data_IF_500731879225
#
_entry.id   IF_500731879225
#
_cell.length_a   1.000
_cell.length_b   1.000
_cell.length_c   1.000
_cell.angle_alpha   90.00
_cell.angle_beta   90.00
_cell.angle_gamma   90.00
#
_symmetry.space_group_name_H-M   'P 1'
#
loop_
_entity.id
_entity.type
_entity.pdbx_description
1 polymer ?
#
# COMPACT_ATOMS: atom_id res chain seq x y z
N UNK A 1 -10.17 9.75 14.65
CA UNK A 1 -9.84 10.59 13.54
C UNK A 1 -9.49 11.59 13.38
N UNK A 2 -10.25 12.59 14.48
CA UNK A 2 -9.75 14.03 14.48
C UNK A 2 -8.23 14.13 14.83
N UNK A 3 -7.97 13.45 15.70
CA UNK A 3 -6.47 13.64 16.42
C UNK A 3 -5.29 13.72 15.07
N UNK A 4 -5.89 12.88 14.32
CA UNK A 4 -4.86 12.02 12.93
C UNK A 4 -4.59 13.33 11.91
N UNK A 5 -6.35 13.73 11.74
CA UNK A 5 -6.20 14.97 11.10
C UNK A 5 -5.56 16.76 11.79
N UNK A 6 -5.42 16.38 12.76
CA UNK A 6 -4.43 17.60 13.50
C UNK A 6 -3.46 16.98 13.53
N UNK A 7 -2.91 16.40 13.60
CA UNK A 7 -1.31 15.68 13.72
C UNK A 7 -0.64 15.64 12.03
N UNK A 8 -1.85 15.46 11.12
CA UNK A 8 -1.62 15.54 9.30
C UNK A 8 -1.53 17.54 9.76
N UNK A 9 -2.20 17.97 10.32
CA UNK A 9 -2.10 19.26 9.59
C UNK A 9 -0.94 20.35 10.79
N UNK A 10 -0.35 19.72 11.19
CA UNK A 10 0.74 20.11 12.35
C UNK A 10 2.02 19.62 11.51
N UNK A 11 2.14 18.45 11.00
CA UNK A 11 3.11 17.97 9.83
C UNK A 11 3.07 18.98 8.80
N UNK A 12 2.00 19.12 8.40
CA UNK A 12 1.96 20.01 6.90
C UNK A 12 2.44 21.37 7.42
N UNK A 13 2.14 22.03 8.03
CA UNK A 13 2.45 23.70 8.73
C UNK A 13 4.05 23.24 9.17
N UNK A 14 4.63 22.56 9.58
CA UNK A 14 6.06 22.49 10.31
C UNK A 14 6.33 23.24 11.70
N UNK A 15 5.55 24.06 11.98
CA UNK A 15 5.55 24.39 13.47
C UNK A 15 4.04 24.19 14.27
N UNK A 16 4.49 24.53 15.53
CA UNK A 16 3.64 24.97 16.62
C UNK A 16 3.51 25.85 16.83
N UNK A 17 2.38 26.72 16.69
CA UNK A 17 2.07 27.70 17.06
C UNK A 17 0.87 27.84 17.50
N UNK A 18 0.12 29.10 18.77
CA UNK A 18 -1.29 29.03 18.84
C UNK A 18 -2.39 29.33 17.19
N UNK A 19 -1.87 30.09 16.74
CA UNK A 19 -2.57 30.25 15.27
C UNK A 19 -2.98 28.80 14.80
N UNK A 20 -1.71 28.11 14.78
CA UNK A 20 -1.63 27.28 13.86
C UNK A 20 -2.53 25.74 14.06
N UNK A 21 -2.30 25.89 15.47
CA UNK A 21 -3.22 24.62 16.78
C UNK A 21 -5.01 25.41 17.08
N UNK A 22 -5.47 26.47 16.93
CA UNK A 22 -6.38 27.23 16.75
C UNK A 22 -7.51 26.78 15.27
N UNK A 23 -6.71 27.42 14.43
CA UNK A 23 -6.93 27.05 13.32
C UNK A 23 -7.21 25.36 12.64
N UNK A 24 -6.07 24.60 12.76
CA UNK A 24 -5.98 22.97 12.79
C UNK A 24 -7.19 22.51 13.99
N UNK A 25 -7.43 23.19 14.94
CA UNK A 25 -8.57 21.96 15.83
C UNK A 25 -9.89 22.58 15.08
N UNK A 26 -10.34 23.78 14.41
CA UNK A 26 -11.75 23.89 13.68
C UNK A 26 -11.19 23.20 12.76
N UNK A 27 -10.62 23.27 11.81
CA UNK A 27 -10.21 22.38 10.37
C UNK A 27 -10.65 21.00 10.57
N UNK A 28 -9.91 20.58 11.74
CA UNK A 28 -9.93 18.80 12.00
C UNK A 28 -11.41 18.64 12.87
N UNK A 29 -11.57 19.45 13.10
CA UNK A 29 -13.55 19.17 13.82
C UNK A 29 -14.47 19.45 12.45
N UNK A 30 -14.05 20.30 11.75
CA UNK A 30 -15.11 19.74 10.68
C UNK A 30 -14.82 18.76 9.65
N UNK A 31 -13.45 18.41 9.63
CA UNK A 31 -13.06 17.18 8.43
C UNK A 31 -13.96 16.03 8.99
N UNK A 32 -13.73 16.03 10.30
CA UNK A 32 -14.41 14.80 11.55
C UNK A 32 -15.80 15.06 11.12
N UNK A 33 -16.12 15.99 11.40
CA UNK A 33 -17.78 16.11 11.52
C UNK A 33 -18.59 15.62 9.72
N UNK A 34 -17.83 16.07 8.84
CA UNK A 34 -18.08 15.78 7.38
C UNK A 34 -18.01 14.42 6.98
N UNK A 35 -16.74 13.44 7.76
CA UNK A 35 -16.05 12.33 7.59
C UNK A 35 -17.04 11.50 8.22
N UNK A 36 -17.97 12.29 9.24
CA UNK A 36 -19.41 11.35 9.76
C UNK A 36 -20.21 11.45 9.02
N UNK A 37 -20.47 12.44 8.67
CA UNK A 37 -22.01 12.97 7.78
C UNK A 37 -22.23 12.26 7.01
N UNK A 38 -20.94 11.97 5.76
CA UNK A 38 -21.18 12.00 4.61
C UNK A 38 -20.71 10.42 4.43
N UNK A 39 -19.63 10.10 5.26
CA UNK A 39 -18.69 8.75 4.62
C UNK A 39 -19.61 7.99 5.38
N UNK A 40 -20.60 7.98 6.15
CA UNK A 40 -21.29 7.08 7.25
C UNK A 40 -19.78 6.54 8.20
N UNK A 41 -18.87 6.93 8.64
CA UNK A 41 -18.27 6.51 9.93
C UNK A 41 -18.61 6.31 10.84
N UNK A 42 -18.82 5.35 11.84
CA UNK A 42 -18.94 5.05 13.19
C UNK A 42 -17.67 5.12 13.86
N UNK A 43 -17.97 5.38 15.25
CA UNK A 43 -16.93 5.03 16.55
C UNK A 43 -16.22 3.94 16.22
N UNK A 44 -17.34 3.11 15.83
CA UNK A 44 -16.63 1.87 15.83
C UNK A 44 -15.60 1.24 14.68
N UNK A 45 -16.04 1.95 13.59
CA UNK A 45 -14.88 1.65 12.73
C UNK A 45 -13.49 2.85 13.27
N UNK A 46 -13.83 3.50 13.73
CA UNK A 46 -12.36 4.06 14.39
C UNK A 46 -11.17 2.85 15.21
N UNK A 47 -11.88 2.27 15.83
CA UNK A 47 -11.65 1.52 16.80
C UNK A 47 -11.51 0.35 16.11
N UNK A 48 -11.63 -0.43 15.10
CA UNK A 48 -11.20 -1.43 13.83
C UNK A 48 -10.32 -0.78 12.96
N UNK A 49 -10.12 0.61 12.66
CA UNK A 49 -9.25 1.33 12.08
C UNK A 49 -7.80 0.82 12.55
N UNK A 50 -7.96 1.50 14.17
CA UNK A 50 -6.70 1.42 15.31
C UNK A 50 -6.37 0.08 14.90
N UNK A 51 -7.05 -1.37 15.52
CA UNK A 51 -6.71 -2.41 15.44
C UNK A 51 -5.75 -2.81 14.35
N UNK A 52 -5.99 -2.33 13.08
CA UNK A 52 -5.85 -2.67 11.75
C UNK A 52 -4.47 -1.83 11.85
N UNK A 53 -3.45 -1.13 12.38
CA UNK A 53 -2.45 -0.34 12.22
C UNK A 53 -1.87 -1.10 12.93
N UNK A 54 -1.21 -1.84 13.39
CA UNK A 54 0.34 -2.92 13.77
C UNK A 54 0.25 -3.71 12.41
N UNK A 55 -0.63 -4.16 11.76
CA UNK A 55 -0.79 -5.13 10.52
C UNK A 55 -0.47 -4.32 9.26
N UNK A 56 -0.78 -2.81 9.44
CA UNK A 56 -0.50 -2.26 8.50
C UNK A 56 1.16 -1.86 7.97
N UNK A 57 1.69 -1.34 9.25
CA UNK A 57 3.07 -1.42 9.82
C UNK A 57 4.00 -2.42 9.27
N UNK A 58 3.34 -3.96 9.64
CA UNK A 58 4.12 -4.83 9.52
C UNK A 58 3.98 -4.84 7.91
N UNK A 59 2.78 -4.94 7.48
CA UNK A 59 2.82 -4.80 5.48
C UNK A 59 3.83 -3.59 5.40
N UNK A 60 4.01 -2.40 5.79
CA UNK A 60 4.66 -1.41 5.09
C UNK A 60 6.28 -1.67 5.26
N UNK A 61 6.51 -1.99 6.30
CA UNK A 61 7.82 -2.52 6.77
C UNK A 61 7.91 -3.50 5.92
N UNK A 62 7.37 -4.95 5.45
CA UNK A 62 7.83 -5.99 4.24
C UNK A 62 7.87 -4.88 3.09
N UNK A 63 6.88 -4.29 2.56
CA UNK A 63 7.05 -3.81 1.46
C UNK A 63 8.01 -2.62 1.21
N UNK A 64 8.68 -2.02 2.28
CA UNK A 64 10.07 -1.19 1.82
C UNK A 64 11.19 -2.02 1.85
N UNK A 65 11.49 -3.53 2.02
CA UNK A 65 12.24 -4.31 2.38
C UNK A 65 12.19 -4.87 0.63
N UNK A 66 10.99 -5.63 0.59
CA UNK A 66 11.18 -5.82 -0.67
C UNK A 66 11.49 -4.90 -2.17
N UNK A 67 11.14 -3.92 -1.89
CA UNK A 67 11.43 -2.87 -2.55
C UNK A 67 12.84 -2.58 -2.65
N UNK A 68 13.70 -2.69 -1.51
CA UNK A 68 15.29 -2.25 -1.75
C UNK A 68 16.06 -3.39 -1.98
N UNK A 69 15.16 -4.90 -1.80
CA UNK A 69 16.00 -5.79 -2.56
C UNK A 69 15.87 -6.40 -3.83
N UNK A 70 14.35 -5.74 -4.21
CA UNK A 70 14.38 -5.36 -5.70
C UNK A 70 14.97 -4.68 -6.60
N UNK A 71 15.06 -3.18 -5.88
CA UNK A 71 16.48 -2.58 -6.54
C UNK A 71 17.56 -2.84 -6.79
N UNK A 72 18.16 -3.72 -5.84
CA UNK A 72 19.55 -4.44 -5.78
C UNK A 72 19.44 -5.26 -7.19
N UNK A 73 18.14 -5.95 -7.16
CA UNK A 73 18.18 -7.31 -8.33
C UNK A 73 18.21 -6.40 -9.59
N UNK A 74 16.99 -5.15 -9.96
CA UNK A 74 17.39 -4.11 -11.16
C UNK A 74 18.72 -4.05 -11.28
N UNK A 75 19.27 -3.30 -10.42
CA UNK A 75 20.57 -2.67 -10.12
C UNK A 75 21.79 -3.54 -11.03
N UNK A 76 21.67 -4.99 -10.12
CA UNK A 76 22.37 -6.06 -10.94
C UNK A 76 21.88 -6.14 -12.69
N UNK A 77 20.92 -6.74 -12.81
CA UNK A 77 20.51 -6.40 -14.18
C UNK A 77 21.35 -5.10 -15.21
N UNK A 78 20.81 -4.34 -14.94
CA UNK A 78 21.34 -3.03 -15.55
C UNK A 78 23.19 -2.81 -15.58
N UNK A 79 23.82 -3.43 -14.44
CA UNK A 79 25.52 -3.17 -14.74
C UNK A 79 25.92 -4.85 -15.32
N UNK A 80 24.99 -5.34 -15.53
CA UNK A 80 25.51 -7.01 -15.78
C UNK A 80 25.76 -6.80 -17.83
N UNK A 81 26.73 -6.71 -18.05
CA UNK A 81 26.87 -6.58 -19.42
C UNK A 81 26.56 -7.75 -20.35
N UNK A 82 26.41 -8.70 -19.67
CA UNK A 82 25.82 -10.17 -20.17
C UNK A 82 24.13 -10.30 -20.37
N UNK A 83 23.55 -9.50 -19.28
CA UNK A 83 22.33 -10.08 -19.05
C UNK A 83 21.24 -9.68 -20.35
N UNK A 84 20.76 -10.41 -21.37
CA UNK A 84 19.51 -10.23 -22.25
C UNK A 84 18.27 -10.35 -21.50
N UNK A 85 17.75 -8.99 -21.27
CA UNK A 85 16.76 -8.75 -20.35
C UNK A 85 15.72 -9.66 -21.09
N UNK A 86 14.73 -10.45 -20.87
CA UNK A 86 13.40 -10.92 -21.34
C UNK A 86 12.04 -10.33 -20.57
N UNK A 87 11.45 -9.33 -21.44
CA UNK A 87 10.41 -8.68 -20.70
C UNK A 87 9.25 -10.23 -20.70
N UNK A 88 8.39 -10.27 -19.65
CA UNK A 88 7.06 -11.16 -19.68
C UNK A 88 5.57 -10.76 -19.34
N UNK A 89 4.73 -11.13 -20.21
CA UNK A 89 3.40 -10.50 -19.33
C UNK A 89 2.92 -11.62 -18.64
N UNK A 90 2.73 -11.32 -17.40
CA UNK A 90 2.51 -12.81 -16.40
C UNK A 90 0.57 -12.13 -16.09
N UNK A 91 0.36 -13.88 -15.78
CA UNK A 91 -1.37 -13.93 -15.43
C UNK A 91 -1.41 -14.45 -13.95
N UNK A 92 -1.46 -13.31 -12.75
CA UNK A 92 -1.73 -14.16 -11.68
C UNK A 92 -3.18 -14.04 -11.06
N UNK A 93 -3.15 -15.33 -10.22
CA UNK A 93 -5.08 -14.95 -9.82
C UNK A 93 -4.36 -14.89 -8.52
N UNK A 94 -5.33 -13.92 -7.65
CA UNK A 94 -5.45 -14.00 -6.13
C UNK A 94 -6.68 -14.22 -5.64
N UNK A 95 -6.97 -14.85 -4.65
CA UNK A 95 -7.88 -15.06 -3.55
C UNK A 95 -8.27 -14.37 -2.77
N UNK A 96 -8.28 -12.86 -2.86
CA UNK A 96 -8.25 -11.73 -1.71
C UNK A 96 -9.58 -11.42 -1.94
N UNK A 97 -10.22 -11.43 -0.90
CA UNK A 97 -11.72 -11.12 -0.72
C UNK A 97 -12.32 -9.78 -1.48
N UNK A 98 -11.20 -8.82 -0.77
CA UNK A 98 -11.97 -6.88 -0.90
C UNK A 98 -11.22 -6.35 -2.07
N UNK A 99 -11.71 -5.94 -2.74
CA UNK A 99 -10.91 -4.42 -3.44
C UNK A 99 -10.24 -3.99 -3.28
N UNK A 100 -10.19 -3.16 -1.89
CA UNK A 100 -9.09 -2.49 -1.29
C UNK A 100 -7.86 -3.88 -1.44
N UNK A 101 -7.70 -4.88 -0.72
CA UNK A 101 -6.69 -5.12 -0.74
C UNK A 101 -6.23 -5.60 -2.16
N UNK A 102 -7.29 -6.14 -3.08
CA UNK A 102 -6.21 -6.53 -4.21
C UNK A 102 -5.72 -5.50 -4.98
N UNK A 103 -6.79 -4.03 -4.74
CA UNK A 103 -5.87 -3.05 -5.24
C UNK A 103 -4.66 -2.52 -4.50
N UNK A 104 -4.36 -2.82 -3.55
CA UNK A 104 -3.33 -3.01 -2.20
C UNK A 104 -2.41 -3.48 -3.02
N UNK A 105 -2.43 -4.99 -3.17
CA UNK A 105 -1.46 -6.16 -3.93
C UNK A 105 -1.07 -5.48 -5.26
N UNK A 106 -1.57 -5.00 -6.42
CA UNK A 106 -1.65 -4.54 -7.44
C UNK A 106 -0.68 -3.41 -7.20
N UNK A 107 -0.90 -2.38 -6.39
CA UNK A 107 -0.11 -1.28 -6.02
C UNK A 107 1.42 -1.70 -5.78
N UNK A 108 1.45 -2.70 -4.77
CA UNK A 108 2.48 -3.47 -4.41
C UNK A 108 3.32 -4.13 -5.14
N UNK A 109 2.90 -4.69 -6.02
CA UNK A 109 3.49 -5.24 -7.05
C UNK A 109 4.43 -3.94 -8.11
N UNK A 110 3.48 -3.04 -8.18
CA UNK A 110 3.96 -2.14 -9.26
C UNK A 110 5.27 -0.91 -8.84
N UNK A 111 5.22 -0.88 -7.22
CA UNK A 111 6.21 -0.15 -6.61
C UNK A 111 7.73 -0.94 -6.54
N UNK A 112 7.32 -2.27 -6.51
CA UNK A 112 8.51 -2.94 -6.50
C UNK A 112 9.35 -3.02 -7.95
N UNK A 113 10.27 -2.81 -7.49
CA UNK A 113 11.28 -2.54 -8.93
C UNK A 113 10.91 -3.70 -10.32
N UNK A 114 11.14 -3.11 -11.04
CA UNK A 114 11.36 -4.66 -12.58
C UNK A 114 9.55 -4.96 -12.68
N UNK A 115 8.77 -4.73 -12.20
CA UNK A 115 6.90 -5.10 -12.48
C UNK A 115 6.00 -3.70 -12.73
N UNK A 116 5.40 -3.91 -13.14
CA UNK A 116 4.00 -3.13 -13.27
C UNK A 116 2.72 -3.65 -13.32
N UNK A 117 1.78 -3.83 -12.78
CA UNK A 117 0.47 -4.21 -12.93
C UNK A 117 -0.43 -3.14 -14.01
N UNK A 118 -0.17 -4.03 -15.66
CA UNK A 118 -0.97 -3.44 -16.40
C UNK A 118 -3.00 -3.62 -16.27
N UNK A 119 -3.31 -4.37 -15.68
CA UNK A 119 -4.85 -4.75 -15.28
C UNK A 119 -5.10 -5.58 -13.87
N UNK A 120 -6.11 -5.21 -13.54
CA UNK A 120 -6.57 -5.79 -12.34
C UNK A 120 -8.44 -6.29 -12.91
N UNK A 121 -8.85 -7.26 -12.92
CA UNK A 121 -10.42 -7.37 -13.09
C UNK A 121 -10.94 -8.79 -11.85
N UNK A 122 -11.29 -8.19 -11.16
CA UNK A 122 -12.19 -9.02 -10.22
C UNK A 122 -10.31 -9.67 -9.34
N UNK A 123 -10.41 -11.13 -9.51
CA UNK A 123 -9.68 -12.34 -8.68
C UNK A 123 -8.10 -11.95 -9.87
N UNK A 124 -8.63 -11.27 -11.25
CA UNK A 124 -7.20 -12.02 -12.04
C UNK A 124 -6.38 -10.22 -12.22
N UNK A 125 -4.74 -10.77 -12.10
CA UNK A 125 -4.33 -9.38 -11.96
C UNK A 125 -2.85 -9.92 -13.37
N UNK A 126 -2.85 -8.97 -14.37
CA UNK A 126 -1.88 -8.87 -15.10
C UNK A 126 -0.85 -7.94 -14.87
N UNK A 127 0.37 -8.56 -14.76
CA UNK A 127 1.77 -8.46 -14.52
C UNK A 127 3.29 -7.94 -15.94
N UNK A 128 3.30 -7.20 -16.01
CA UNK A 128 4.90 -6.94 -16.95
C UNK A 128 6.21 -7.03 -16.22
N UNK A 129 6.64 -7.88 -16.33
CA UNK A 129 7.71 -7.96 -15.55
C UNK A 129 9.12 -7.85 -16.50
N UNK A 130 9.79 -6.65 -15.78
CA UNK A 130 11.18 -6.47 -16.74
C UNK A 130 11.90 -7.64 -17.52
N UNK A 131 11.67 -8.38 -16.66
CA UNK A 131 12.83 -10.14 -16.71
C UNK A 131 12.05 -10.97 -15.93
N UNK A 132 12.19 -12.38 -16.80
CA UNK A 132 11.56 -13.55 -16.32
C UNK A 132 12.17 -13.91 -15.18
N UNK A 133 13.03 -13.68 -14.74
CA UNK A 133 13.77 -13.62 -13.30
C UNK A 133 12.45 -13.29 -12.18
N UNK A 134 12.36 -12.03 -12.37
CA UNK A 134 11.15 -11.14 -11.96
C UNK A 134 9.45 -11.68 -12.15
N UNK A 135 9.71 -12.47 -12.87
CA UNK A 135 8.03 -13.23 -13.01
C UNK A 135 8.19 -14.59 -11.92
N UNK A 136 9.23 -15.14 -11.48
CA UNK A 136 8.86 -16.16 -10.44
C UNK A 136 8.31 -15.81 -9.33
N UNK A 137 7.74 -16.23 -8.28
CA UNK A 137 7.18 -16.00 -7.13
C UNK A 137 5.96 -15.32 -6.85
N UNK A 138 5.65 -14.67 -7.73
CA UNK A 138 5.02 -13.26 -8.04
C UNK A 138 3.67 -13.68 -6.96
N UNK A 139 3.42 -15.01 -6.98
CA UNK A 139 1.64 -15.81 -6.79
C UNK A 139 2.30 -16.02 -5.89
N UNK A 140 3.30 -16.29 -5.11
CA UNK A 140 3.45 -16.49 -3.64
C UNK A 140 3.93 -15.32 -2.64
N UNK A 141 3.98 -14.19 -3.19
CA UNK A 141 4.66 -12.98 -2.31
C UNK A 141 4.63 -12.75 -0.91
N UNK A 142 5.24 -13.01 -0.36
CA UNK A 142 5.27 -12.20 0.83
C UNK A 142 3.76 -11.10 0.97
N UNK A 143 3.90 -10.76 0.24
CA UNK A 143 2.41 -9.68 0.21
C UNK A 143 1.08 -10.62 -0.07
N UNK A 144 0.95 -11.69 -0.79
CA UNK A 144 0.01 -12.09 -0.55
C UNK A 144 -0.54 -12.83 0.70
N UNK A 145 0.73 -13.40 1.14
CA UNK A 145 0.07 -14.10 2.22
C UNK A 145 -0.28 -12.63 3.23
N UNK A 146 0.63 -11.97 3.85
CA UNK A 146 0.46 -10.87 4.19
C UNK A 146 -0.91 -9.97 4.20
N UNK A 147 -1.55 -10.07 3.06
CA UNK A 147 -2.73 -9.84 3.02
C UNK A 147 -3.91 -10.47 3.18
N UNK A 148 -4.02 -11.39 3.04
CA UNK A 148 -4.36 -12.57 4.01
C UNK A 148 -4.72 -12.64 4.98
N UNK A 149 -3.37 -13.17 6.08
CA UNK A 149 -3.87 -12.73 7.35
C UNK A 149 -4.57 -11.73 7.80
N UNK A 150 -4.73 -10.08 6.98
CA UNK A 150 -4.91 -9.43 7.39
C UNK A 150 -6.74 -9.58 7.09
N UNK A 151 -6.91 -10.36 6.19
CA UNK A 151 -8.54 -10.57 6.18
C UNK A 151 -9.15 -11.71 6.97
N UNK A 152 -8.19 -12.13 7.01
CA UNK A 152 -8.46 -13.45 8.37
C UNK A 152 -8.58 -13.09 10.16
N UNK A 153 -7.66 -11.66 10.07
CA UNK A 153 -8.46 -10.80 11.00
C UNK A 153 -9.28 -10.04 11.36
N UNK A 154 -10.18 -9.73 10.37
CA UNK A 154 -11.35 -8.56 10.19
C UNK A 154 -12.30 -9.85 10.11
#
# INVERSE_FOLDING_TARGET
>A
MFLVFLLLWIILNGRVTAEILILGCAFSAAFYWFTRKYLGRTAEDEKKWLRRIPHMAKYLAVLVYEIFKANFDVIRLILSPSTEVEPRLVHLRTDLKTDGKRALLANSITLTPGTITVRLKGQHLQVHCLDCSLAEGLGESSFVRLLREMEDAE
#
